data_IF_599609088239
#
_entry.id   IF_599609088239
#
_cell.length_a   1.000
_cell.length_b   1.000
_cell.length_c   1.000
_cell.angle_alpha   90.00
_cell.angle_beta   90.00
_cell.angle_gamma   90.00
#
_symmetry.space_group_name_H-M   'P 1'
#
loop_
_entity.id
_entity.type
_entity.pdbx_description
1 polymer ?
#
# COMPACT_ATOMS: atom_id res chain seq x y z
N UNK A 1 0.93 5.33 -5.67
CA UNK A 1 -0.49 4.04 -4.56
C UNK A 1 -0.17 3.90 -3.72
N UNK A 2 -1.38 4.33 -2.73
CA UNK A 2 -0.88 3.06 -1.31
C UNK A 2 -2.11 2.26 -1.10
N UNK A 3 -2.32 1.44 -1.19
CA UNK A 3 -2.86 0.47 -0.84
C UNK A 3 -2.79 -0.41 0.52
N UNK A 4 -3.82 -0.43 1.48
CA UNK A 4 -3.58 -0.98 2.77
C UNK A 4 -4.83 -1.45 3.30
N UNK A 5 -4.82 -2.46 4.14
CA UNK A 5 -6.13 -3.04 5.03
C UNK A 5 -6.42 -3.36 6.14
N UNK A 6 -7.59 -3.18 6.87
CA UNK A 6 -7.70 -3.11 8.22
C UNK A 6 -9.23 -3.41 8.81
N UNK A 7 -8.54 -4.12 10.00
CA UNK A 7 -10.20 -5.04 10.36
C UNK A 7 -10.92 -3.53 10.98
N UNK A 8 -11.98 -3.45 10.47
CA UNK A 8 -12.84 -2.22 11.42
C UNK A 8 -13.32 -2.45 12.87
N UNK A 9 -13.65 -1.64 13.86
CA UNK A 9 -13.73 -1.94 15.56
C UNK A 9 -14.74 -2.67 15.85
N UNK A 10 -15.74 -2.53 14.75
CA UNK A 10 -17.19 -3.59 14.78
C UNK A 10 -17.15 -4.41 14.17
N UNK A 11 -16.23 -5.03 13.35
CA UNK A 11 -16.34 -5.72 12.39
C UNK A 11 -17.71 -7.31 13.16
N UNK A 12 -18.51 -7.59 12.61
CA UNK A 12 -19.35 -8.47 12.63
C UNK A 12 -18.89 -10.42 12.73
N UNK A 13 -17.50 -9.98 12.23
CA UNK A 13 -17.12 -10.92 12.15
C UNK A 13 -15.51 -11.18 11.69
N UNK A 14 -14.74 -10.86 13.32
CA UNK A 14 -13.41 -9.95 13.17
C UNK A 14 -12.42 -11.44 12.86
N UNK A 15 -13.09 -12.64 13.24
CA UNK A 15 -11.77 -13.77 12.54
C UNK A 15 -11.74 -14.15 11.54
N UNK A 16 -12.95 -13.79 10.83
CA UNK A 16 -12.96 -14.43 9.21
C UNK A 16 -12.38 -12.51 8.45
N UNK A 17 -12.51 -11.97 8.94
CA UNK A 17 -11.64 -10.35 8.67
C UNK A 17 -10.00 -10.57 8.56
N UNK A 18 -9.42 -11.54 9.80
CA UNK A 18 -8.41 -11.40 9.99
C UNK A 18 -8.18 -12.40 8.98
N UNK A 19 -8.55 -14.17 8.91
CA UNK A 19 -8.12 -14.96 7.81
C UNK A 19 -8.41 -14.09 6.64
N UNK A 20 -9.15 -13.17 6.02
CA UNK A 20 -9.06 -12.49 4.65
C UNK A 20 -7.47 -11.55 4.76
N UNK A 21 -6.91 -11.03 6.17
CA UNK A 21 -6.04 -10.17 5.48
C UNK A 21 -5.11 -11.28 5.61
N UNK A 22 -4.76 -11.94 6.34
CA UNK A 22 -4.19 -13.05 6.12
C UNK A 22 -3.64 -13.86 4.72
N UNK A 23 -4.72 -14.26 3.96
CA UNK A 23 -4.77 -14.84 2.44
C UNK A 23 -4.01 -13.75 1.98
N UNK A 24 -4.30 -12.78 2.19
CA UNK A 24 -3.72 -11.32 1.41
C UNK A 24 -2.37 -11.06 1.24
N UNK A 25 -1.85 -11.16 2.36
CA UNK A 25 -0.31 -11.68 2.60
C UNK A 25 0.44 -12.83 2.28
N UNK A 26 -0.46 -13.53 1.40
CA UNK A 26 0.14 -14.79 0.84
C UNK A 26 0.82 -14.49 -0.49
N UNK A 27 1.81 -14.98 -1.27
CA UNK A 27 2.63 -14.76 -2.36
C UNK A 27 1.66 -14.76 -3.82
N UNK A 28 0.60 -16.30 -3.70
CA UNK A 28 -0.42 -16.05 -4.76
C UNK A 28 -1.74 -15.21 -4.43
N UNK A 29 -2.04 -14.48 -3.16
CA UNK A 29 -2.63 -13.31 -3.52
C UNK A 29 -2.30 -12.23 -4.05
N UNK A 30 -0.85 -11.90 -3.47
CA UNK A 30 -0.08 -10.96 -3.67
C UNK A 30 -0.17 -10.70 -5.16
N UNK A 31 0.20 -12.07 -5.86
CA UNK A 31 0.41 -12.14 -7.27
C UNK A 31 -0.64 -11.78 -8.23
N UNK A 32 -1.53 -11.65 -7.50
CA UNK A 32 -3.32 -11.39 -8.07
C UNK A 32 -3.46 -9.87 -7.78
N UNK A 33 -3.39 -9.39 -6.70
CA UNK A 33 -3.98 -8.17 -6.22
C UNK A 33 -2.74 -7.14 -6.68
N UNK A 34 -1.44 -7.46 -6.24
CA UNK A 34 -0.35 -6.33 -7.16
C UNK A 34 -0.26 -6.44 -9.16
N UNK A 35 -0.44 -7.45 -9.69
CA UNK A 35 -0.68 -7.38 -10.96
C UNK A 35 -2.01 -6.86 -11.26
N UNK A 36 -3.30 -7.03 -10.89
CA UNK A 36 -4.28 -6.45 -11.42
C UNK A 36 -4.14 -4.75 -11.70
N UNK A 37 -3.55 -4.06 -9.77
CA UNK A 37 -2.95 -2.70 -10.20
C UNK A 37 -2.23 -2.23 -10.41
N UNK A 38 -1.17 -2.98 -11.35
CA UNK A 38 0.63 -2.43 -11.35
C UNK A 38 0.87 -2.08 -9.94
N UNK A 39 0.70 -2.88 -9.25
CA UNK A 39 2.07 -2.49 -7.91
C UNK A 39 3.10 -3.18 -7.45
N UNK A 40 3.86 -2.81 -6.99
CA UNK A 40 4.86 -3.73 -5.79
C UNK A 40 4.28 -4.62 -5.06
N UNK A 41 4.67 -6.38 -5.13
CA UNK A 41 3.62 -6.90 -3.88
C UNK A 41 4.93 -6.23 -2.59
N UNK A 42 4.29 -6.51 -1.52
CA UNK A 42 4.56 -6.47 -0.10
C UNK A 42 5.77 -7.31 0.42
N UNK A 43 5.19 -8.81 -0.18
CA UNK A 43 6.17 -9.93 -0.22
C UNK A 43 6.83 -9.89 -1.57
N UNK A 44 8.48 -10.23 -0.75
CA UNK A 44 9.52 -10.27 -1.64
C UNK A 44 9.35 -11.54 -2.83
N UNK A 45 8.58 -12.63 -1.95
CA UNK A 45 8.53 -13.70 -2.54
C UNK A 45 6.85 -14.11 -3.73
N UNK A 46 6.39 -12.76 -3.57
CA UNK A 46 5.08 -12.57 -4.68
C UNK A 46 5.98 -12.26 -6.25
N UNK A 47 5.92 -13.08 -7.33
CA UNK A 47 6.25 -12.63 -8.39
C UNK A 47 5.30 -10.88 -9.08
N UNK A 48 6.01 -10.59 -9.43
CA UNK A 48 5.67 -9.08 -10.03
C UNK A 48 4.92 -9.29 -11.58
N UNK A 49 3.95 -8.65 -11.54
CA UNK A 49 3.41 -8.29 -12.87
C UNK A 49 4.66 -8.13 -13.84
N UNK A 50 4.96 -8.52 -15.67
CA UNK A 50 5.67 -8.21 -16.10
C UNK A 50 6.21 -6.53 -16.55
N UNK A 51 5.13 -5.78 -16.39
CA UNK A 51 5.42 -4.52 -16.83
C UNK A 51 6.40 -3.80 -15.17
N UNK A 52 6.35 -4.07 -14.19
CA UNK A 52 6.79 -3.58 -12.62
C UNK A 52 7.75 -4.27 -12.88
N UNK A 53 8.18 -5.70 -13.38
CA UNK A 53 9.47 -6.81 -13.10
C UNK A 53 10.24 -5.42 -14.23
N UNK A 54 9.82 -5.28 -15.31
CA UNK A 54 10.61 -4.32 -16.57
C UNK A 54 11.40 -2.81 -16.01
N UNK A 55 10.34 -2.40 -14.85
CA UNK A 55 10.70 -0.46 -14.18
C UNK A 55 11.98 -1.31 -13.21
N UNK A 56 12.26 -2.64 -12.61
CA UNK A 56 13.15 -2.84 -12.13
C UNK A 56 13.14 -2.57 -10.57
N UNK A 57 14.05 -2.40 -9.82
CA UNK A 57 14.04 -2.32 -8.20
C UNK A 57 14.66 -1.36 -7.72
N UNK A 58 14.39 -0.66 -6.98
CA UNK A 58 15.05 1.11 -6.25
C UNK A 58 15.07 0.24 -4.76
N UNK A 59 15.72 1.26 -4.09
CA UNK A 59 15.86 1.96 -2.74
C UNK A 59 14.75 2.25 -2.44
N UNK A 60 13.68 1.41 -1.76
CA UNK A 60 12.51 2.13 -0.70
C UNK A 60 13.00 2.68 0.25
N UNK A 61 12.82 3.87 0.04
CA UNK A 61 12.73 4.85 1.70
C UNK A 61 12.22 4.27 2.94
N UNK A 62 13.15 3.99 3.81
CA UNK A 62 12.58 3.37 5.36
C UNK A 62 11.46 4.18 5.84
N UNK A 63 11.23 5.91 5.62
CA UNK A 63 10.78 6.27 6.56
C UNK A 63 9.25 5.67 6.93
N UNK A 64 8.68 5.35 8.31
CA UNK A 64 7.45 5.05 8.49
C UNK A 64 6.12 6.06 8.27
N UNK A 65 5.26 5.00 7.44
CA UNK A 65 4.52 5.28 6.63
C UNK A 65 3.34 6.58 7.69
N UNK A 66 3.01 5.62 8.67
CA UNK A 66 2.43 6.62 9.87
C UNK A 66 3.19 8.15 10.37
N UNK A 67 4.24 8.28 10.17
CA UNK A 67 5.16 9.32 10.10
C UNK A 67 4.91 10.33 8.95
N UNK A 68 4.94 9.74 8.00
CA UNK A 68 4.74 10.68 6.45
C UNK A 68 3.24 10.81 6.68
N UNK A 69 2.14 10.17 7.35
CA UNK A 69 0.83 10.50 7.42
C UNK A 69 0.62 11.54 7.97
N UNK A 70 1.07 11.42 9.45
CA UNK A 70 1.29 12.53 10.33
C UNK A 70 1.36 13.89 9.97
N UNK A 71 2.50 13.92 9.18
CA UNK A 71 2.41 15.27 8.21
C UNK A 71 1.55 16.07 7.20
N UNK A 72 0.55 14.93 6.62
CA UNK A 72 -0.49 15.36 5.82
C UNK A 72 -1.15 17.12 6.17
N UNK A 73 -1.85 17.02 7.51
CA UNK A 73 -2.24 18.77 7.58
C UNK A 73 -0.84 19.58 6.71
N UNK A 74 0.18 20.19 7.21
CA UNK A 74 1.55 20.70 6.75
C UNK A 74 1.29 20.07 5.35
N UNK A 75 1.65 19.40 5.34
CA UNK A 75 2.07 18.95 3.53
C UNK A 75 1.01 19.90 2.70
N UNK A 76 -0.29 20.01 3.23
CA UNK A 76 -1.81 20.20 2.86
C UNK A 76 -1.75 21.91 2.72
N UNK A 77 -1.07 22.31 4.08
CA UNK A 77 -1.02 24.00 4.01
C UNK A 77 -0.40 24.59 2.99
N UNK A 78 1.03 23.95 2.94
CA UNK A 78 2.51 23.96 2.00
C UNK A 78 1.62 24.11 0.77
N UNK A 79 1.21 23.11 -0.08
CA UNK A 79 0.70 23.18 -1.26
C UNK A 79 -0.16 24.50 -1.60
N UNK A 80 -1.31 24.57 -0.49
CA UNK A 80 -1.86 25.80 -0.65
C UNK A 80 -1.25 26.84 -0.71
N UNK A 81 -0.17 27.28 0.01
CA UNK A 81 0.52 28.00 0.23
C UNK A 81 1.33 28.38 -0.88
N UNK A 82 1.52 27.87 -1.91
CA UNK A 82 2.53 27.57 -2.95
C UNK A 82 2.19 27.73 -4.04
N UNK A 83 0.46 27.62 -3.90
CA UNK A 83 -0.58 27.44 -5.31
C UNK A 83 -0.21 26.54 -5.92
N UNK A 84 0.39 25.35 -5.53
CA UNK A 84 0.76 23.66 -6.75
C UNK A 84 -0.59 23.20 -7.01
N UNK A 85 -1.90 23.72 -6.31
CA UNK A 85 -3.24 22.63 -7.07
C UNK A 85 -3.56 24.13 -7.57
N UNK A 86 -3.73 24.99 -7.93
CA UNK A 86 -3.65 25.63 -9.17
C UNK A 86 -3.41 25.90 -10.62
#
# INVERSE_FOLDING_TARGET
NLTSAAIAKHAPHPDAARKLLEFLVTPAAQRIFAAAELEYPVLAEAERAPIVAEIGSFAADTLPIDEVAGQQQAAIALIGKVGFDE
#
